data_IF_258857596355
#
_entry.id   IF_258857596355
#
_cell.length_a   1.000
_cell.length_b   1.000
_cell.length_c   1.000
_cell.angle_alpha   90.00
_cell.angle_beta   90.00
_cell.angle_gamma   90.00
#
_symmetry.space_group_name_H-M   'P 1'
#
loop_
_entity.id
_entity.type
_entity.pdbx_description
1 polymer ?
#
# COMPACT_ATOMS: atom_id res chain seq x y z
N UNK A 1 0.74 -11.45 -6.23
CA UNK A 1 -0.36 -10.68 -6.64
C UNK A 1 -0.07 -9.11 -5.54
N UNK A 2 0.01 -8.06 -5.84
CA UNK A 2 -0.17 -6.75 -6.06
C UNK A 2 -0.74 -5.93 -5.53
N UNK A 3 -0.97 -5.70 -4.40
CA UNK A 3 -1.69 -5.08 -3.53
C UNK A 3 -1.14 -3.39 -2.99
N UNK A 4 -2.15 -2.68 -3.42
CA UNK A 4 -1.96 -0.84 -2.65
C UNK A 4 -2.50 -0.68 -1.84
N UNK A 5 -2.46 -0.43 -0.73
CA UNK A 5 -2.77 0.16 0.35
C UNK A 5 -2.89 2.07 0.47
N UNK A 6 -3.85 2.07 0.82
CA UNK A 6 -4.30 3.43 1.06
C UNK A 6 -4.67 4.34 2.02
N UNK A 7 -3.77 5.14 2.94
CA UNK A 7 -4.41 5.82 4.08
C UNK A 7 -3.62 6.68 4.67
N UNK A 8 -4.03 7.60 5.41
CA UNK A 8 -3.96 8.70 5.60
C UNK A 8 -2.84 8.38 7.48
N UNK A 9 -3.34 7.36 8.03
CA UNK A 9 -2.88 7.07 9.03
C UNK A 9 -2.02 5.63 8.88
N UNK A 10 -0.89 6.62 9.16
CA UNK A 10 0.83 5.66 9.14
C UNK A 10 0.57 4.26 9.48
N UNK A 11 0.59 4.65 11.27
CA UNK A 11 0.56 3.34 12.07
C UNK A 11 -0.81 2.13 10.96
N UNK A 12 -1.44 2.64 11.09
CA UNK A 12 -2.59 1.37 10.40
C UNK A 12 -1.94 0.92 9.27
N UNK A 13 -1.43 1.91 8.19
CA UNK A 13 -0.67 1.38 7.13
C UNK A 13 0.30 -0.03 6.86
N UNK A 14 0.97 0.35 7.75
CA UNK A 14 2.12 -0.33 8.20
C UNK A 14 2.06 -1.45 9.10
N UNK A 15 0.78 -1.67 9.82
CA UNK A 15 0.34 -3.17 10.06
C UNK A 15 -0.55 -3.76 9.16
N UNK A 16 -1.44 -3.26 8.25
CA UNK A 16 -1.96 -4.10 6.86
C UNK A 16 -0.80 -4.11 6.67
N UNK A 17 0.05 -3.60 5.83
CA UNK A 17 1.34 -3.93 5.02
C UNK A 17 2.06 -5.47 5.73
N UNK A 18 2.64 -5.06 6.59
CA UNK A 18 2.84 -6.30 7.80
C UNK A 18 2.40 -7.50 7.33
N UNK A 19 0.91 -7.54 7.54
CA UNK A 19 0.01 -8.79 7.71
C UNK A 19 -0.10 -9.11 6.36
N UNK A 20 -0.33 -8.30 5.32
CA UNK A 20 -0.20 -8.81 3.40
C UNK A 20 0.76 -9.19 3.12
N UNK A 21 2.00 -8.67 3.63
CA UNK A 21 2.99 -9.29 3.15
C UNK A 21 3.67 -11.14 3.90
N UNK A 22 3.20 -10.81 5.17
CA UNK A 22 3.30 -12.58 5.83
C UNK A 22 2.47 -13.47 5.06
N UNK A 23 1.42 -12.84 4.16
CA UNK A 23 0.23 -13.73 3.57
C UNK A 23 1.06 -13.88 1.74
N UNK A 24 2.23 -13.15 2.07
CA UNK A 24 2.95 -13.86 0.45
C UNK A 24 2.42 -12.86 -0.52
N UNK A 25 2.04 -11.09 -0.04
CA UNK A 25 1.62 -10.32 -1.29
C UNK A 25 2.80 -9.66 -1.42
N UNK A 26 2.71 -8.80 -2.63
CA UNK A 26 3.45 -7.92 -2.46
C UNK A 26 2.80 -6.52 -2.40
N UNK A 27 3.48 -5.73 -1.33
CA UNK A 27 2.32 -4.53 -0.93
C UNK A 27 3.30 -3.11 -1.09
N UNK A 28 2.43 -1.90 -1.74
CA UNK A 28 2.59 -0.92 -1.76
C UNK A 28 1.77 -0.32 -1.34
N UNK A 29 2.72 1.09 -0.25
CA UNK A 29 1.60 1.67 0.56
C UNK A 29 2.05 3.04 -0.10
N UNK A 30 0.98 3.91 -0.08
CA UNK A 30 0.34 5.00 0.28
C UNK A 30 0.13 6.09 1.06
N UNK A 31 -0.27 7.01 1.54
CA UNK A 31 -0.45 7.77 3.12
C UNK A 31 -1.65 8.96 2.27
N UNK A 32 -1.67 9.10 0.74
CA UNK A 32 -2.44 9.98 0.44
C UNK A 32 -3.50 9.58 -1.03
N UNK A 33 -4.13 10.32 -1.28
CA UNK A 33 -4.70 9.66 -2.66
C UNK A 33 -3.77 10.36 -4.24
N UNK A 34 -3.59 11.26 -3.73
CA UNK A 34 -2.12 11.76 -4.88
C UNK A 34 -1.11 10.65 -4.93
N UNK A 35 -0.76 10.63 -4.09
CA UNK A 35 0.40 9.35 -3.75
C UNK A 35 -0.15 7.97 -4.58
N UNK A 36 -1.57 7.58 -4.11
CA UNK A 36 -2.07 6.32 -4.88
C UNK A 36 -1.81 6.56 -6.14
N UNK A 37 -2.28 7.43 -6.44
CA UNK A 37 -2.50 8.18 -8.07
C UNK A 37 -1.15 7.80 -9.05
N UNK A 38 -0.29 8.46 -8.45
CA UNK A 38 0.91 8.38 -8.66
C UNK A 38 1.81 6.95 -8.44
N UNK A 39 1.34 6.11 -7.84
CA UNK A 39 2.23 4.71 -7.17
C UNK A 39 1.27 3.56 -8.19
N UNK A 40 -0.08 3.84 -9.06
CA UNK A 40 -0.96 3.04 -9.67
C UNK A 40 0.03 3.34 -11.17
N UNK A 41 -0.12 4.99 -11.17
CA UNK A 41 0.29 4.97 -12.35
C UNK A 41 1.67 4.57 -13.23
N UNK A 42 2.62 4.25 -12.03
CA UNK A 42 4.29 3.59 -11.93
C UNK A 42 4.11 2.23 -12.20
N UNK A 43 3.07 1.66 -11.42
CA UNK A 43 3.57 0.10 -11.50
C UNK A 43 2.46 -0.64 -12.73
N UNK A 44 1.01 0.56 -12.93
CA UNK A 44 0.05 -0.39 -13.62
C UNK A 44 0.09 -1.84 -13.79
#
# INVERSE_FOLDING_TARGET
MRILVVDDEKLLVKGITFNLQNEGYEVTAAYDGEAAVELARKEH
#
